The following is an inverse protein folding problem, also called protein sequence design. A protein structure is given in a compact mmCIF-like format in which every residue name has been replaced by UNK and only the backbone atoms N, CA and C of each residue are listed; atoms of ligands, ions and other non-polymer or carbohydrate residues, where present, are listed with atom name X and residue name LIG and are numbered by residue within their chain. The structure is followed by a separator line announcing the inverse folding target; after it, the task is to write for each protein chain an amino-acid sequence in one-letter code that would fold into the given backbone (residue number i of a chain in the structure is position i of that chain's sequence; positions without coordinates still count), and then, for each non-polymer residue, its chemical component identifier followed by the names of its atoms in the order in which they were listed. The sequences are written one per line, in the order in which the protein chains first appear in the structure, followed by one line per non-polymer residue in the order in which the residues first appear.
data_IF_589905001347
#
_entry.id   IF_589905001347
#
_cell.length_a   1.000
_cell.length_b   1.000
_cell.length_c   1.000
_cell.angle_alpha   90.00
_cell.angle_beta   90.00
_cell.angle_gamma   90.00
#
_symmetry.space_group_name_H-M   'P 1'
#
loop_
_entity.id
_entity.type
_entity.pdbx_description
1 polymer ?
#
# COMPACT_ATOMS: atom_id res chain seq x y z
N UNK A 1 -20.07 16.20 -21.22
CA UNK A 1 -20.36 16.21 -19.74
C UNK A 1 -21.15 15.00 -19.69
N UNK A 2 -22.07 14.61 -20.27
CA UNK A 2 -22.86 13.06 -19.93
C UNK A 2 -21.81 12.19 -19.95
N UNK A 3 -21.35 11.42 -21.05
CA UNK A 3 -20.24 10.54 -21.44
C UNK A 3 -19.29 10.07 -20.07
N UNK A 4 -18.81 11.39 -19.15
CA UNK A 4 -17.42 11.50 -18.70
C UNK A 4 -18.22 10.98 -17.49
N UNK A 5 -19.21 11.60 -16.47
CA UNK A 5 -20.01 11.21 -16.14
C UNK A 5 -20.47 9.75 -16.20
N UNK A 6 -20.76 9.30 -16.67
CA UNK A 6 -21.51 7.94 -17.15
C UNK A 6 -20.18 7.08 -16.67
N UNK A 7 -19.04 7.35 -17.35
CA UNK A 7 -17.48 6.49 -17.49
C UNK A 7 -17.47 6.73 -15.50
N UNK A 8 -17.04 7.92 -15.18
CA UNK A 8 -16.53 8.05 -13.90
C UNK A 8 -17.77 7.36 -12.83
N UNK A 9 -19.16 7.63 -13.19
CA UNK A 9 -20.30 6.50 -12.14
C UNK A 9 -20.00 4.82 -12.71
N UNK A 10 -19.97 4.58 -13.59
CA UNK A 10 -19.53 2.93 -13.94
C UNK A 10 -17.91 2.83 -12.68
N UNK A 11 -17.23 3.15 -12.99
CA UNK A 11 -16.08 3.08 -12.12
C UNK A 11 -16.44 2.90 -10.43
N UNK A 12 -17.33 3.65 -10.49
CA UNK A 12 -17.44 3.73 -9.17
C UNK A 12 -18.52 2.49 -8.83
N UNK A 13 -19.61 2.31 -9.84
CA UNK A 13 -20.39 1.01 -9.29
C UNK A 13 -19.44 -0.03 -9.40
N UNK A 14 -18.60 0.03 -10.47
CA UNK A 14 -17.71 -1.59 -10.79
C UNK A 14 -16.76 -1.27 -9.06
N UNK A 15 -16.67 -0.33 -8.61
CA UNK A 15 -15.64 -0.82 -7.11
C UNK A 15 -16.97 -1.29 -5.80
N UNK A 16 -18.04 -0.54 -5.81
CA UNK A 16 -19.24 -1.01 -4.90
C UNK A 16 -19.47 -2.31 -4.77
N UNK A 17 -19.26 -2.80 -6.21
CA UNK A 17 -20.16 -4.25 -6.64
C UNK A 17 -18.68 -4.98 -6.16
N UNK A 18 -17.51 -5.11 -6.27
CA UNK A 18 -16.83 -5.39 -5.77
C UNK A 18 -16.92 -6.13 -4.18
N UNK A 19 -17.01 -4.33 -3.71
CA UNK A 19 -17.06 -4.60 -2.02
C UNK A 19 -18.00 -5.65 -1.39
N UNK A 20 -19.33 -5.44 -2.06
CA UNK A 20 -20.32 -6.20 -1.74
C UNK A 20 -20.16 -7.86 -1.79
N UNK A 21 -19.66 -7.62 -3.64
CA UNK A 21 -19.56 -9.54 -3.44
C UNK A 21 -18.60 -10.08 -2.99
N UNK A 22 -17.27 -8.97 -2.78
CA UNK A 22 -16.00 -9.88 -1.79
C UNK A 22 -16.59 -10.00 -0.54
N UNK A 23 -17.68 -9.12 0.11
CA UNK A 23 -18.25 -9.22 1.30
C UNK A 23 -18.94 -10.59 1.67
N UNK A 24 -19.64 -10.56 0.99
CA UNK A 24 -20.80 -12.16 0.30
C UNK A 24 -20.00 -13.15 0.40
N UNK A 25 -19.29 -13.00 -0.50
CA UNK A 25 -18.03 -14.47 -0.70
C UNK A 25 -17.30 -14.82 0.13
N UNK A 26 -16.58 -13.74 1.30
CA UNK A 26 -16.23 -14.00 2.64
C UNK A 26 -16.91 -14.25 3.64
N UNK A 27 -17.98 -14.00 3.63
CA UNK A 27 -19.38 -14.58 4.67
C UNK A 27 -19.05 -16.33 3.78
N UNK A 28 -19.68 -16.31 2.99
CA UNK A 28 -19.72 -18.00 2.56
C UNK A 28 -18.40 -19.13 2.83
N UNK A 29 -17.37 -18.14 2.84
CA UNK A 29 -15.80 -18.99 2.46
C UNK A 29 -15.62 -19.35 3.90
N UNK A 30 -15.80 -18.52 5.32
CA UNK A 30 -15.63 -18.13 6.33
C UNK A 30 -16.38 -19.60 7.05
N UNK A 31 -17.57 -19.85 6.68
CA UNK A 31 -18.54 -21.34 6.98
C UNK A 31 -17.83 -22.45 6.73
N UNK A 32 -17.17 -22.21 4.93
CA UNK A 32 -16.71 -23.57 4.28
C UNK A 32 -15.08 -24.34 4.91
N UNK A 33 -14.48 -23.38 5.79
CA UNK A 33 -13.08 -23.31 6.07
C UNK A 33 -13.39 -24.15 7.05
N UNK A 34 -12.94 -25.90 6.53
CA UNK A 34 -12.31 -27.22 6.97
C UNK A 34 -10.86 -26.85 6.61
N UNK A 35 -10.04 -26.08 7.64
CA UNK A 35 -8.35 -26.35 7.94
C UNK A 35 -7.68 -27.17 6.88
N UNK A 36 -7.56 -26.54 5.59
CA UNK A 36 -5.89 -27.93 5.43
C UNK A 36 -5.05 -27.34 6.47
N UNK A 37 -4.35 -28.33 7.18
CA UNK A 37 -3.41 -27.79 8.10
C UNK A 37 -2.17 -28.06 7.09
N UNK A 38 -1.39 -27.28 6.80
CA UNK A 38 0.51 -27.12 6.54
C UNK A 38 0.97 -27.32 7.88
N UNK A 39 2.06 -28.17 7.67
CA UNK A 39 2.87 -27.82 8.74
C UNK A 39 3.45 -26.23 9.15
N UNK A 40 3.00 -26.11 10.17
CA UNK A 40 3.59 -24.82 10.39
C UNK A 40 5.14 -24.78 10.64
N UNK A 41 5.76 -25.50 11.38
CA UNK A 41 6.95 -25.80 11.43
C UNK A 41 8.32 -25.54 10.32
N UNK A 42 7.80 -25.56 9.29
CA UNK A 42 9.10 -25.53 8.49
C UNK A 42 8.87 -24.57 7.45
N UNK A 43 9.56 -23.29 8.33
CA UNK A 43 10.66 -22.53 7.39
C UNK A 43 10.99 -22.78 6.72
N UNK A 44 10.54 -22.31 5.25
CA UNK A 44 12.00 -22.10 3.97
C UNK A 44 11.95 -21.50 3.34
N UNK A 45 11.68 -20.05 2.92
CA UNK A 45 11.69 -19.00 1.93
C UNK A 45 12.82 -18.38 2.96
N UNK A 46 13.88 -17.82 2.01
CA UNK A 46 15.28 -16.92 2.23
C UNK A 46 14.73 -15.53 1.89
N UNK A 47 14.01 -14.60 2.79
CA UNK A 47 13.81 -13.21 2.76
C UNK A 47 15.17 -12.25 2.75
N UNK A 48 15.09 -11.47 1.28
CA UNK A 48 16.12 -10.53 1.64
C UNK A 48 15.02 -9.15 2.77
N UNK A 49 15.52 -8.71 3.56
CA UNK A 49 14.33 -7.63 4.47
C UNK A 49 15.44 -6.64 3.35
N UNK A 50 14.43 -5.77 2.72
CA UNK A 50 15.11 -4.57 2.44
C UNK A 50 14.12 -3.30 3.49
N UNK A 51 15.05 -2.38 4.05
CA UNK A 51 14.67 -1.38 4.23
C UNK A 51 15.09 0.29 3.76
N UNK A 52 14.29 0.92 3.05
CA UNK A 52 14.71 1.56 2.14
C UNK A 52 14.79 3.01 3.71
N UNK A 53 15.92 4.08 3.71
CA UNK A 53 16.40 5.19 4.20
C UNK A 53 16.71 6.11 3.95
N UNK A 54 16.26 7.55 4.49
CA UNK A 54 17.04 8.88 3.67
C UNK A 54 16.75 9.78 5.09
N UNK A 55 17.56 10.18 6.06
CA UNK A 55 17.62 11.09 7.45
C UNK A 55 16.71 10.46 7.78
N UNK A 56 16.54 8.94 8.72
CA UNK A 56 15.54 8.39 9.56
C UNK A 56 16.47 7.99 10.73
N UNK A 57 17.78 8.78 10.70
CA UNK A 57 18.09 8.45 12.12
C UNK A 57 17.69 7.91 13.60
N UNK A 58 16.44 8.79 13.92
CA UNK A 58 15.23 8.40 15.10
C UNK A 58 14.89 7.38 14.79
N UNK A 59 14.31 6.70 14.15
CA UNK A 59 13.57 5.76 13.32
C UNK A 59 13.97 4.74 12.98
N UNK A 60 15.02 5.02 12.03
CA UNK A 60 15.71 3.14 11.95
C UNK A 60 16.31 2.05 12.73
N UNK A 61 16.21 2.20 13.86
CA UNK A 61 16.22 1.39 14.64
C UNK A 61 15.48 0.62 15.20
N UNK A 62 13.77 0.94 14.69
CA UNK A 62 12.51 0.34 15.15
C UNK A 62 12.47 -0.99 13.64
N UNK A 63 12.55 -0.59 12.72
CA UNK A 63 12.47 -1.87 11.59
C UNK A 63 13.35 -2.72 11.74
N UNK A 64 14.92 -2.65 11.88
CA UNK A 64 16.15 -3.64 12.30
C UNK A 64 15.39 -4.23 13.23
N UNK A 65 15.14 -3.65 14.70
CA UNK A 65 14.89 -4.22 15.93
C UNK A 65 14.03 -5.38 15.69
N UNK A 66 12.69 -4.99 14.86
CA UNK A 66 11.10 -5.82 15.16
C UNK A 66 11.63 -6.83 14.17
N UNK A 67 12.51 -6.86 13.04
CA UNK A 67 12.75 -7.69 11.98
C UNK A 67 13.63 -8.83 12.67
N UNK A 68 14.87 -8.17 13.38
CA UNK A 68 16.02 -9.05 14.26
C UNK A 68 15.10 -10.36 15.32
N UNK A 69 13.71 -9.90 16.13
CA UNK A 69 13.02 -10.17 16.87
C UNK A 69 12.13 -10.83 16.45
N UNK A 70 11.70 -10.94 14.94
CA UNK A 70 10.30 -12.18 14.40
C UNK A 70 11.33 -13.38 14.51
N UNK A 71 10.11 -13.84 14.73
CA UNK A 71 9.69 -15.71 15.46
C UNK A 71 9.92 -16.21 13.96
N UNK A 72 11.22 -16.44 13.28
CA UNK A 72 11.34 -16.23 11.99
C UNK A 72 13.30 -17.15 11.44
N UNK A 73 13.70 -18.37 11.35
CA UNK A 73 14.98 -18.30 11.60
C UNK A 73 16.14 -17.28 10.57
N UNK A 74 17.23 -17.05 11.81
CA UNK A 74 18.12 -16.17 11.42
C UNK A 74 18.79 -16.29 9.82
N UNK A 75 19.01 -17.82 9.71
CA UNK A 75 19.77 -17.85 8.28
C UNK A 75 18.96 -17.87 7.26
N UNK A 76 17.13 -17.41 7.28
CA UNK A 76 16.77 -17.37 6.57
C UNK A 76 15.84 -16.06 6.04
N UNK A 77 16.44 -14.98 6.81
CA UNK A 77 16.60 -13.62 6.49
C UNK A 77 17.79 -12.80 6.65
N UNK A 78 17.77 -12.31 6.54
CA UNK A 78 18.85 -11.22 5.57
C UNK A 78 18.44 -9.65 5.51
N UNK A 79 19.01 -8.87 6.42
CA UNK A 79 18.58 -7.56 6.24
C UNK A 79 19.68 -6.86 5.64
N UNK A 80 18.82 -5.46 4.40
CA UNK A 80 19.73 -4.84 3.62
C UNK A 80 19.42 -3.07 3.95
N UNK A 81 19.85 -2.69 4.29
CA UNK A 81 19.19 -1.07 4.80
C UNK A 81 20.01 -0.78 3.35
N UNK A 82 18.87 0.26 2.49
CA UNK A 82 19.82 1.02 1.32
C UNK A 82 19.49 2.48 1.91
N UNK A 83 20.74 2.92 2.57
CA UNK A 83 20.71 4.31 3.09
C UNK A 83 21.05 5.45 1.64
N UNK A 84 19.60 5.95 1.41
CA UNK A 84 19.80 7.24 0.75
C UNK A 84 20.49 8.51 0.67
N UNK A 85 21.55 8.64 -0.10
CA UNK A 85 22.05 10.21 0.51
C UNK A 85 21.76 10.84 1.85
N UNK A 86 22.32 9.90 3.00
CA UNK A 86 21.85 10.37 4.13
C UNK A 86 23.14 11.28 4.56
N UNK A 87 22.69 12.51 5.31
CA UNK A 87 23.65 12.94 5.91
C UNK A 87 23.69 13.07 6.98
N UNK A 88 22.58 12.72 7.80
CA UNK A 88 22.87 12.36 9.37
C UNK A 88 23.16 10.80 9.45
N UNK A 89 23.04 10.28 10.88
CA UNK A 89 23.37 8.82 11.39
C UNK A 89 23.04 7.76 10.74
N UNK A 90 21.90 7.83 10.19
CA UNK A 90 20.95 6.51 9.61
C UNK A 90 21.88 5.84 9.08
N UNK A 91 23.00 5.69 8.58
CA UNK A 91 23.94 4.33 8.03
C UNK A 91 24.45 3.82 8.93
N UNK A 92 25.23 4.58 9.86
CA UNK A 92 26.02 4.53 11.45
C UNK A 92 25.17 3.83 11.75
N UNK A 93 23.77 3.79 12.62
CA UNK A 93 22.81 3.31 13.48
C UNK A 93 22.66 2.14 12.76
N UNK A 94 22.24 2.02 11.52
CA UNK A 94 22.09 0.31 10.94
C UNK A 94 23.15 -0.04 10.89
N UNK A 95 24.21 -0.03 10.65
CA UNK A 95 25.63 -0.97 10.83
C UNK A 95 26.03 -1.57 12.21
N UNK A 96 25.56 -0.57 13.18
CA UNK A 96 25.50 -1.03 14.45
C UNK A 96 25.12 -2.18 14.86
N UNK A 97 23.56 -2.58 13.96
CA UNK A 97 23.26 -4.18 14.45
C UNK A 97 24.11 -5.21 13.95
N UNK A 98 23.98 -6.25 14.42
CA UNK A 98 24.86 -7.38 13.96
C UNK A 98 23.83 -7.95 13.06
N UNK A 99 24.93 -8.26 11.66
CA UNK A 99 24.54 -8.85 10.25
C UNK A 99 23.26 -8.15 9.96
N UNK A 100 23.60 -7.24 9.90
CA UNK A 100 22.86 -5.87 9.11
C UNK A 100 23.74 -5.54 7.80
N UNK A 101 23.55 -5.82 6.42
CA UNK A 101 23.96 -5.22 6.04
C UNK A 101 23.16 -3.93 5.59
N UNK A 102 24.36 -2.25 5.49
CA UNK A 102 23.96 -1.12 4.70
C UNK A 102 24.95 -1.16 3.48
N UNK A 103 23.56 -0.52 2.63
CA UNK A 103 24.56 -0.17 1.24
C UNK A 103 23.98 1.33 0.92
N UNK A 104 25.62 2.55 0.83
CA UNK A 104 24.78 3.73 1.19
C UNK A 104 24.93 3.59 -0.55
N UNK A 105 23.88 4.74 -1.12
CA UNK A 105 23.70 5.16 -2.47
C UNK A 105 23.80 6.39 -2.34
N UNK A 106 25.05 7.08 -3.11
CA UNK A 106 25.67 8.07 -3.14
C UNK A 106 25.43 9.45 -4.38
N UNK A 107 24.29 8.56 -5.21
CA UNK A 107 24.06 8.96 -6.43
C UNK A 107 23.14 9.98 -6.39
N UNK A 108 22.09 10.91 -7.01
CA UNK A 108 20.86 11.63 -6.82
C UNK A 108 20.09 10.72 -6.94
N UNK A 109 19.22 11.04 -6.62
CA UNK A 109 18.07 10.31 -6.22
C UNK A 109 16.73 11.15 -6.68
N UNK A 110 15.01 9.97 -6.94
CA UNK A 110 14.21 10.58 -7.39
C UNK A 110 13.16 10.56 -6.56
N UNK A 111 13.23 9.35 -5.48
CA UNK A 111 12.72 8.80 -4.83
C UNK A 111 13.07 7.32 -3.92
N UNK A 112 12.07 6.89 -3.42
CA UNK A 112 11.89 5.23 -3.21
C UNK A 112 12.04 4.74 -4.31
N UNK A 113 11.53 4.82 -5.56
CA UNK A 113 11.47 3.98 -6.78
C UNK A 113 13.08 4.06 -6.95
N UNK A 114 13.89 5.13 -7.46
CA UNK A 114 15.06 4.97 -7.48
C UNK A 114 15.90 4.36 -6.47
N UNK A 115 15.57 4.61 -5.50
CA UNK A 115 16.37 3.39 -4.16
C UNK A 115 16.38 2.12 -4.49
N UNK A 116 15.12 1.45 -4.52
CA UNK A 116 14.61 0.05 -5.05
C UNK A 116 15.49 -0.36 -6.41
N UNK A 117 15.27 0.62 -7.42
CA UNK A 117 15.92 0.13 -8.47
C UNK A 117 17.70 -0.18 -8.81
N UNK A 118 18.01 0.54 -7.85
CA UNK A 118 19.92 0.58 -7.26
C UNK A 118 19.19 -0.29 -6.45
N UNK A 119 19.05 -0.74 -5.44
CA UNK A 119 19.31 -1.68 -4.43
C UNK A 119 19.15 -2.86 -4.37
N UNK A 120 17.86 -3.05 -5.66
CA UNK A 120 17.62 -4.56 -6.02
C UNK A 120 18.28 -5.09 -7.08
N UNK A 121 18.77 -4.22 -8.01
CA UNK A 121 19.78 -4.87 -8.61
C UNK A 121 20.82 -5.06 -8.55
N UNK A 122 21.17 -5.05 -7.45
CA UNK A 122 22.73 -5.22 -6.74
C UNK A 122 22.18 -6.54 -5.58
N UNK A 123 21.84 -7.07 -5.21
CA UNK A 123 20.54 -7.89 -4.58
C UNK A 123 20.09 -9.25 -5.02
N UNK A 124 19.17 -9.15 -6.52
CA UNK A 124 18.64 -9.86 -7.08
C UNK A 124 19.31 -11.43 -7.61
N UNK A 125 20.32 -11.23 -7.15
CA UNK A 125 21.22 -12.76 -7.95
C UNK A 125 21.57 -12.99 -6.57
N UNK A 126 21.52 -12.40 -5.07
CA UNK A 126 21.75 -12.92 -3.85
C UNK A 126 20.84 -14.46 -3.39
N UNK A 127 20.64 -15.19 -4.51
CA UNK A 127 19.81 -16.34 -4.10
C UNK A 127 18.78 -16.53 -2.92
N UNK A 128 18.21 -15.17 -2.99
CA UNK A 128 16.89 -15.23 -2.33
C UNK A 128 15.59 -15.73 -2.86
N UNK A 129 14.84 -16.43 -2.25
CA UNK A 129 13.31 -16.92 -2.54
C UNK A 129 12.47 -16.27 -2.84
N UNK A 130 12.59 -14.82 -1.74
CA UNK A 130 11.64 -13.33 -1.88
C UNK A 130 12.21 -12.15 -0.95
N UNK A 131 12.18 -11.08 -1.46
CA UNK A 131 12.26 -9.46 -1.15
C UNK A 131 11.39 -9.17 -0.45
N UNK A 132 11.68 -8.43 1.08
CA UNK A 132 10.21 -8.42 1.65
C UNK A 132 10.76 -6.55 1.54
N UNK A 133 9.94 -5.80 1.69
CA UNK A 133 10.27 -4.65 1.45
C UNK A 133 9.98 -3.55 3.01
N UNK A 134 10.35 -2.93 3.57
CA UNK A 134 9.84 -1.98 4.64
C UNK A 134 9.90 -0.70 4.24
N UNK A 135 9.62 0.60 5.01
CA UNK A 135 9.74 1.62 5.08
C UNK A 135 10.58 1.73 6.62
N UNK A 136 11.79 2.71 6.81
CA UNK A 136 12.53 2.75 7.84
C UNK A 136 11.43 3.09 9.24
N UNK A 137 10.32 3.73 9.27
CA UNK A 137 9.27 3.89 10.25
C UNK A 137 8.81 2.74 10.61
N UNK A 138 8.71 1.06 9.75
CA UNK A 138 8.05 0.35 10.59
C UNK A 138 8.31 -0.78 11.81
N UNK A 139 7.41 -1.52 11.58
CA UNK A 139 7.49 -2.35 12.78
C UNK A 139 7.32 -3.77 12.46
N UNK A 140 7.58 -4.93 12.63
CA UNK A 140 6.62 -5.82 12.09
C UNK A 140 6.80 -6.91 12.85
N UNK A 141 5.36 -7.15 12.86
CA UNK A 141 4.60 -8.21 13.63
C UNK A 141 5.69 -9.36 13.82
N UNK A 142 5.69 -10.00 14.52
CA UNK A 142 7.11 -11.32 15.56
C UNK A 142 6.66 -12.67 14.17
N UNK A 143 5.19 -12.81 14.09
CA UNK A 143 4.77 -13.59 13.03
C UNK A 143 4.72 -13.08 11.40
N UNK A 144 4.89 -12.38 11.04
CA UNK A 144 4.93 -11.66 9.73
C UNK A 144 5.82 -12.64 8.70
N UNK A 145 7.14 -12.76 9.08
CA UNK A 145 7.84 -13.46 8.02
C UNK A 145 7.37 -15.41 7.81
N UNK A 146 6.49 -15.83 8.97
CA UNK A 146 6.15 -17.21 8.73
C UNK A 146 4.71 -17.02 7.89
N UNK A 147 3.85 -16.30 8.00
CA UNK A 147 2.51 -15.50 7.61
C UNK A 147 3.50 -15.83 5.64
N UNK A 148 4.31 -14.80 5.41
CA UNK A 148 4.73 -14.33 4.29
C UNK A 148 4.81 -15.69 3.58
N UNK A 149 5.59 -16.24 4.35
CA UNK A 149 6.51 -17.39 4.18
C UNK A 149 5.16 -18.38 3.19
N UNK A 150 4.24 -18.73 4.29
CA UNK A 150 3.28 -19.91 3.87
C UNK A 150 2.39 -19.11 2.80
N UNK A 151 2.57 -18.16 2.22
CA UNK A 151 1.66 -17.62 0.94
C UNK A 151 2.62 -17.79 -0.14
N UNK A 152 3.99 -17.27 -0.31
CA UNK A 152 4.59 -17.80 -1.01
C UNK A 152 5.27 -19.02 -1.48
N UNK A 153 5.48 -19.80 -0.36
CA UNK A 153 4.90 -21.44 -1.04
C UNK A 153 4.03 -22.00 -1.41
N UNK A 154 2.89 -21.20 -1.46
CA UNK A 154 1.37 -21.09 -1.37
C UNK A 154 1.67 -21.03 -3.02
N UNK A 155 2.16 -20.75 -3.76
CA UNK A 155 2.34 -20.19 -4.63
C UNK A 155 2.36 -18.50 -5.25
N UNK A 156 2.36 -17.70 -3.98
CA UNK A 156 2.00 -16.10 -4.47
C UNK A 156 3.84 -15.87 -4.46
N UNK A 157 3.43 -14.99 -5.89
CA UNK A 157 4.77 -14.52 -6.28
C UNK A 157 5.27 -12.80 -5.72
N UNK A 158 3.27 -12.46 -5.98
CA UNK A 158 3.79 -10.69 -4.92
C UNK A 158 2.79 -11.28 -3.56
N UNK A 159 2.99 -10.69 -2.63
CA UNK A 159 1.89 -10.72 -1.42
C UNK A 159 2.16 -9.48 -0.60
N UNK A 160 1.23 -8.52 0.06
CA UNK A 160 1.11 -7.66 1.00
C UNK A 160 0.35 -8.04 2.16
N UNK A 161 1.12 -7.22 3.47
CA UNK A 161 0.29 -7.63 4.78
C UNK A 161 -1.00 -6.36 4.98
N UNK A 162 -1.39 -6.99 6.52
CA UNK A 162 -2.27 -6.05 6.95
C UNK A 162 -1.23 -4.92 7.40
N UNK A 163 -1.94 -3.55 7.20
CA UNK A 163 -0.97 -2.39 7.59
C UNK A 163 -1.59 -1.96 8.41
N UNK A 164 -1.32 -1.82 9.86
CA UNK A 164 -1.51 -0.86 11.16
C UNK A 164 -0.86 0.24 10.98
N UNK A 165 -1.77 1.15 12.03
CA UNK A 165 -0.72 2.55 12.45
C UNK A 165 -0.10 2.38 13.85
N UNK A 166 1.02 2.57 14.04
CA UNK A 166 1.61 2.52 14.92
C UNK A 166 1.42 3.35 16.27
N UNK A 167 0.55 4.46 15.49
CA UNK A 167 -0.07 5.66 16.28
C UNK A 167 -1.01 6.11 16.26
N UNK A 168 -2.50 4.94 16.58
CA UNK A 168 -4.08 5.40 15.91
C UNK A 168 -4.43 6.44 16.66
N UNK A 169 -3.88 6.77 17.88
CA UNK A 169 -4.93 7.48 18.58
C UNK A 169 -3.57 8.60 19.14
N UNK A 170 -2.60 9.02 18.55
CA UNK A 170 -2.25 10.24 18.79
C UNK A 170 -2.90 11.76 18.82
N UNK A 171 -3.70 11.57 17.14
CA UNK A 171 -4.89 12.43 17.28
C UNK A 171 -5.82 12.12 16.56
N UNK A 172 -6.47 13.71 15.88
CA UNK A 172 -7.35 13.47 15.20
C UNK A 172 -7.19 12.94 13.80
N UNK A 173 -5.69 13.30 12.85
CA UNK A 173 -5.36 13.23 11.95
C UNK A 173 -5.16 11.71 11.88
N UNK A 174 -3.95 11.51 12.95
CA UNK A 174 -3.82 9.96 12.66
C UNK A 174 -5.08 9.02 13.29
N UNK A 175 -5.44 9.21 13.58
CA UNK A 175 -7.14 8.55 13.73
C UNK A 175 -7.65 8.39 12.10
N UNK A 176 -8.24 9.48 11.47
CA UNK A 176 -8.57 9.89 10.08
C UNK A 176 -7.47 8.83 9.77
N UNK A 177 -5.78 8.66 9.41
CA UNK A 177 -5.06 7.51 8.67
C UNK A 177 -5.64 6.64 8.79
N UNK A 178 -5.68 6.00 10.40
CA UNK A 178 -6.13 4.80 10.95
C UNK A 178 -7.02 4.15 10.02
N UNK A 179 -8.39 5.07 9.88
CA UNK A 179 -9.90 4.72 9.56
C UNK A 179 -9.08 4.33 8.11
N UNK A 180 -8.80 5.35 7.16
CA UNK A 180 -8.31 5.09 5.76
C UNK A 180 -7.61 3.34 5.33
N UNK A 181 -7.18 3.34 6.54
CA UNK A 181 -5.74 1.92 6.14
C UNK A 181 -6.85 0.31 6.72
N UNK A 182 -7.77 1.06 7.56
CA UNK A 182 -8.96 -0.25 7.82
C UNK A 182 -9.60 -0.45 6.55
N UNK A 183 -10.33 1.01 5.66
CA UNK A 183 -10.89 0.60 4.80
C UNK A 183 -10.20 0.15 3.35
N UNK A 184 -8.76 0.20 3.50
CA UNK A 184 -7.61 -0.48 2.57
C UNK A 184 -7.73 -2.01 2.72
N UNK A 185 -7.38 -2.31 3.94
CA UNK A 185 -7.32 -3.21 4.64
C UNK A 185 -8.71 -4.78 4.12
N UNK A 186 -9.88 -4.02 4.56
CA UNK A 186 -10.95 -5.01 4.74
C UNK A 186 -12.20 -4.45 3.72
N UNK A 187 -12.58 -3.23 3.38
CA UNK A 187 -13.11 -3.11 1.69
C UNK A 187 -12.39 -2.79 0.69
N UNK A 188 -10.93 -2.93 0.75
CA UNK A 188 -10.34 -3.45 -0.49
C UNK A 188 -10.06 -4.57 -0.56
N UNK A 189 -8.28 -4.46 0.32
CA UNK A 189 -7.82 -6.31 -0.18
C UNK A 189 -8.16 -7.18 0.29
N UNK A 190 -8.73 -7.39 1.34
CA UNK A 190 -9.40 -8.17 1.60
C UNK A 190 -10.82 -8.99 1.10
N UNK A 191 -11.40 -8.01 0.31
CA UNK A 191 -12.54 -8.28 -0.27
C UNK A 191 -11.98 -8.74 -1.79
N UNK A 192 -11.06 -8.38 -2.22
CA UNK A 192 -10.40 -8.13 -3.48
C UNK A 192 -9.59 -10.11 -3.51
N UNK A 193 -9.29 -10.53 -2.38
CA UNK A 193 -8.83 -11.33 -2.01
C UNK A 193 -9.78 -12.75 -2.18
N UNK A 194 -10.65 -12.35 -1.97
CA UNK A 194 -12.47 -13.20 -1.57
C UNK A 194 -12.79 -13.60 -3.21
N UNK A 195 -12.70 -12.59 -3.19
CA UNK A 195 -13.31 -12.90 -4.93
C UNK A 195 -11.88 -13.27 -6.55
N UNK A 196 -10.71 -13.83 -5.69
CA UNK A 196 -9.53 -13.80 -6.14
C UNK A 196 -8.88 -13.02 -7.45
N UNK A 197 -9.09 -11.61 -7.09
CA UNK A 197 -8.87 -10.33 -7.36
C UNK A 197 -7.70 -9.80 -6.81
N UNK A 198 -6.18 -9.10 -7.47
CA UNK A 198 -5.49 -8.73 -7.11
C UNK A 198 -5.59 -7.40 -5.76
N UNK A 199 -5.08 -7.81 -4.95
CA UNK A 199 -5.02 -6.45 -3.87
C UNK A 199 -3.78 -5.36 -3.86
N UNK A 200 -3.76 -4.29 -3.20
CA UNK A 200 -3.11 -3.47 -4.05
C UNK A 200 -1.69 -3.18 -2.85
N UNK A 201 -0.79 -3.19 -3.43
CA UNK A 201 0.05 -2.96 -2.33
C UNK A 201 0.18 -1.26 -2.23
N UNK A 202 0.56 -0.94 -0.79
CA UNK A 202 0.64 0.50 0.33
C UNK A 202 1.94 0.89 0.66
N UNK A 203 2.49 0.80 -0.22
CA UNK A 203 4.01 1.30 -0.41
C UNK A 203 5.07 0.12 0.80
N UNK A 204 4.48 -0.37 1.66
CA UNK A 204 5.55 -0.96 2.48
C UNK A 204 4.86 -2.27 3.03
N UNK A 205 5.53 -3.25 3.66
CA UNK A 205 5.10 -4.27 4.11
C UNK A 205 4.60 -5.38 3.20
N UNK A 206 5.58 -5.40 1.88
CA UNK A 206 5.12 -6.63 1.19
C UNK A 206 6.20 -7.64 0.88
N UNK A 207 5.61 -8.23 0.38
CA UNK A 207 7.00 -9.24 -0.56
C UNK A 207 6.45 -9.66 -2.05
N UNK A 208 8.12 -10.28 -2.62
CA UNK A 208 7.80 -10.16 -4.09
C UNK A 208 8.83 -11.48 -4.37
N UNK A 209 8.37 -12.47 -5.46
CA UNK A 209 9.70 -13.71 -5.64
C UNK A 209 10.61 -12.52 -6.63
N UNK A 210 12.04 -12.44 -6.65
CA UNK A 210 12.90 -11.77 -7.67
C UNK A 210 12.82 -11.88 -9.08
N UNK A 211 12.64 -13.18 -9.70
CA UNK A 211 11.60 -13.41 -11.18
C UNK A 211 10.48 -12.71 -11.48
N UNK A 212 9.81 -11.95 -10.25
CA UNK A 212 8.63 -11.37 -10.88
C UNK A 212 9.34 -9.57 -11.33
N UNK A 213 10.15 -9.67 -11.13
CA UNK A 213 10.96 -8.42 -11.82
C UNK A 213 11.50 -8.52 -13.02
N UNK A 214 11.33 -7.48 -13.62
CA UNK A 214 11.47 -7.73 -15.47
C UNK A 214 12.90 -7.77 -15.61
N UNK A 215 13.53 -7.93 -16.69
CA UNK A 215 14.74 -8.43 -17.09
C UNK A 215 15.47 -6.75 -16.96
N UNK A 216 15.34 -5.54 -16.90
CA UNK A 216 15.67 -4.45 -16.34
C UNK A 216 15.47 -4.23 -14.86
N UNK A 217 15.04 -4.99 -14.15
CA UNK A 217 14.90 -4.82 -12.79
C UNK A 217 14.17 -4.06 -12.57
N UNK A 218 13.91 -3.20 -11.40
CA UNK A 218 12.64 -1.95 -10.75
C UNK A 218 12.83 -0.99 -11.41
N UNK A 219 11.57 -0.73 -12.16
CA UNK A 219 11.44 0.16 -13.59
C UNK A 219 10.06 1.41 -12.99
N UNK A 220 10.07 1.77 -12.00
CA UNK A 220 8.77 2.54 -11.99
C UNK A 220 9.42 4.07 -11.58
N UNK A 221 8.89 4.94 -12.06
CA UNK A 221 8.98 6.44 -12.57
C UNK A 221 7.68 7.43 -11.61
N UNK A 222 6.76 6.88 -11.34
CA UNK A 222 5.77 7.49 -11.06
C UNK A 222 6.09 8.17 -9.22
N UNK A 223 5.42 8.66 -8.11
CA UNK A 223 5.70 9.33 -6.95
C UNK A 223 4.79 7.96 -6.30
N UNK A 224 4.00 7.36 -6.76
CA UNK A 224 3.55 6.00 -6.07
C UNK A 224 4.06 4.51 -6.67
N UNK A 225 5.39 4.40 -6.14
CA UNK A 225 6.12 3.34 -7.39
C UNK A 225 5.64 1.51 -7.09
N UNK A 226 4.95 1.60 -5.99
CA UNK A 226 3.94 0.61 -5.44
C UNK A 226 2.84 0.34 -6.09
N UNK A 227 2.16 0.86 -6.15
CA UNK A 227 0.76 0.94 -7.11
C UNK A 227 1.32 1.17 -8.52
N UNK A 228 2.48 1.51 -9.22
CA UNK A 228 2.85 1.29 -10.73
C UNK A 228 3.49 -0.02 -10.89
N UNK A 229 4.36 -0.76 -9.56
CA UNK A 229 4.70 -1.89 -9.77
C UNK A 229 3.60 -2.57 -9.58
N UNK A 230 2.76 -3.17 -8.99
CA UNK A 230 1.24 -4.01 -8.82
C UNK A 230 0.41 -3.81 -10.29
N UNK A 231 0.50 -2.54 -10.97
CA UNK A 231 -0.09 -2.76 -11.51
C UNK A 231 0.96 -3.18 -13.06
N UNK A 232 2.25 -3.27 -12.97
CA UNK A 232 3.18 -3.53 -14.10
C UNK A 232 3.18 -5.63 -13.76
N UNK A 233 2.99 -5.79 -12.67
CA UNK A 233 2.89 -7.30 -11.86
C UNK A 233 1.20 -8.12 -12.73
N UNK A 234 0.36 -7.25 -12.73
CA UNK A 234 -0.83 -7.01 -13.00
C UNK A 234 -0.83 -7.52 -14.48
N UNK A 235 -0.18 -6.72 -15.39
CA UNK A 235 -0.21 -6.72 -16.63
C UNK A 235 0.49 -7.92 -17.30
N UNK A 236 1.56 -8.34 -16.13
CA UNK A 236 2.40 -9.58 -16.26
C UNK A 236 1.82 -10.65 -16.12
N UNK A 237 0.64 -10.81 -14.88
CA UNK A 237 -0.33 -12.09 -14.78
C UNK A 237 -0.07 -11.94 -13.64
N UNK A 238 0.94 -11.66 -13.04
CA UNK A 238 0.77 -11.90 -11.58
C UNK A 238 -0.06 -11.46 -10.71
N UNK A 239 -0.59 -11.97 -9.78
CA UNK A 239 -1.80 -11.57 -9.12
C UNK A 239 -1.03 -11.21 -7.52
N UNK A 240 -1.03 -9.80 -6.91
CA UNK A 240 -0.66 -9.25 -5.49
C UNK A 240 -1.82 -10.52 -4.98
N UNK A 241 -1.10 -11.17 -3.71
CA UNK A 241 -2.13 -11.72 -2.33
C UNK A 241 -2.01 -10.84 -1.30
N UNK A 242 -3.21 -10.99 -0.85
CA UNK A 242 -3.27 -10.17 0.43
C UNK A 242 -3.18 -11.81 1.49
N UNK A 243 -2.64 -10.88 2.28
CA UNK A 243 -2.04 -11.67 3.93
C UNK A 243 -2.84 -10.93 5.11
N UNK A 244 -3.74 -11.64 5.52
CA UNK A 244 -4.24 -10.70 6.33
C UNK A 244 -3.82 -10.49 7.55
N UNK A 245 -3.27 -12.01 8.20
CA UNK A 245 -2.72 -12.64 9.34
C UNK A 245 -1.30 -12.03 9.39
N UNK A 246 -0.11 -11.33 8.34
CA UNK A 246 0.58 -10.55 8.36
C UNK A 246 0.82 -9.20 8.31
N UNK A 247 0.74 -9.02 9.64
CA UNK A 247 0.97 -7.70 10.32
C UNK A 247 1.97 -6.75 10.43
N UNK A 248 2.06 -5.50 10.38
CA UNK A 248 2.98 -4.57 10.10
C UNK A 248 2.56 -2.93 10.48
N UNK A 249 3.15 -2.69 11.37
CA UNK A 249 2.69 -0.90 11.71
C UNK A 249 3.52 0.13 11.12
N UNK A 250 2.85 1.01 11.13
CA UNK A 250 3.78 1.85 9.90
C UNK A 250 3.26 3.80 10.86
N UNK A 251 3.93 4.52 10.95
CA UNK A 251 3.96 5.91 11.95
C UNK A 251 3.02 6.59 10.77
N UNK A 252 2.00 7.50 11.23
CA UNK A 252 1.11 8.36 10.52
C UNK A 252 1.81 9.39 11.03
N UNK A 253 1.43 10.53 9.76
CA UNK A 253 1.81 11.97 10.00
C UNK A 253 0.70 12.58 11.07
N UNK A 254 1.67 13.32 12.13
CA UNK A 254 0.64 14.03 12.71
C UNK A 254 0.50 15.43 12.84
N UNK A 255 0.68 16.02 12.01
CA UNK A 255 0.79 17.38 11.48
C UNK A 255 -0.90 17.60 10.02
N UNK A 256 -0.66 18.50 10.51
CA UNK A 256 -1.56 18.96 9.04
C UNK A 256 -0.82 19.13 7.42
N UNK A 257 0.41 19.82 8.09
CA UNK A 257 1.14 19.96 6.77
C UNK A 257 1.94 18.51 6.13
N UNK A 258 2.57 17.57 6.96
CA UNK A 258 3.20 16.26 6.46
C UNK A 258 1.83 15.73 5.68
N UNK A 259 0.79 15.65 6.10
CA UNK A 259 -0.39 15.38 6.06
C UNK A 259 -0.85 15.31 4.19
N UNK A 260 -0.66 17.07 4.56
CA UNK A 260 -1.51 17.59 2.78
C UNK A 260 -0.20 16.99 1.95
N UNK A 261 1.18 16.83 2.28
CA UNK A 261 2.12 16.93 1.48
C UNK A 261 2.13 15.06 1.09
N UNK A 262 1.99 14.92 2.04
CA UNK A 262 2.03 12.71 1.93
C UNK A 262 0.74 12.84 0.53
N UNK A 263 -1.04 13.72 0.94
CA UNK A 263 -1.85 13.16 0.03
C UNK A 263 -1.74 13.94 -1.16
N UNK A 264 -0.73 14.78 -1.28
CA UNK A 264 -0.68 15.43 -2.94
C UNK A 264 0.15 14.92 -3.64
N UNK A 265 1.32 14.33 -2.86
CA UNK A 265 2.43 13.22 -3.47
C UNK A 265 1.24 12.21 -4.45
N UNK A 266 0.32 10.91 -2.77
CA UNK A 266 -0.17 10.08 -3.49
C UNK A 266 -1.36 10.51 -4.34
N UNK A 267 -2.02 11.42 -4.60
CA UNK A 267 -2.56 12.22 -5.64
C UNK A 267 -2.03 12.68 -6.91
N UNK A 268 -0.79 13.15 -6.98
CA UNK A 268 0.11 13.22 -8.07
C UNK A 268 0.24 11.88 -8.92
N UNK A 269 1.07 10.81 -8.00
CA UNK A 269 1.25 9.32 -8.40
C UNK A 269 0.17 9.01 -9.35
N UNK A 270 -1.01 9.12 -8.77
CA UNK A 270 -2.18 8.18 -8.61
C UNK A 270 -2.48 9.34 -10.69
N UNK A 271 -2.52 10.07 -11.04
CA UNK A 271 -2.50 11.07 -11.86
C UNK A 271 -1.14 10.56 -12.97
N UNK A 272 -0.48 10.39 -12.50
CA UNK A 272 0.70 10.00 -13.39
C UNK A 272 0.75 8.32 -13.74
N UNK A 273 0.36 7.48 -13.03
CA UNK A 273 -0.44 6.24 -13.52
C UNK A 273 -1.33 6.43 -14.56
N UNK A 274 -2.16 7.56 -15.01
CA UNK A 274 -3.54 7.56 -15.22
C UNK A 274 -2.56 7.88 -16.95
N UNK A 275 -2.06 9.18 -16.64
CA UNK A 275 -1.32 9.62 -17.51
C UNK A 275 -0.27 8.42 -18.76
N UNK A 276 0.25 7.66 -17.80
CA UNK A 276 1.85 7.55 -18.47
C UNK A 276 1.08 5.43 -18.77
N UNK A 277 0.26 5.25 -18.65
CA UNK A 277 -0.34 3.93 -18.57
C UNK A 277 -1.60 3.34 -19.25
N UNK A 278 -2.50 4.44 -19.28
CA UNK A 278 -3.64 4.20 -19.72
C UNK A 278 -4.53 3.60 -20.67
N UNK A 279 -2.85 3.80 -21.98
CA UNK A 279 -2.95 3.17 -23.20
C UNK A 279 -2.54 1.82 -23.33
N UNK A 280 -1.52 1.81 -22.53
CA UNK A 280 -1.25 0.39 -22.10
C UNK A 280 -1.99 -0.69 -21.73
N UNK A 281 -2.86 -0.15 -20.32
CA UNK A 281 -4.10 -0.63 -19.90
C UNK A 281 -4.99 -1.33 -21.01
N UNK A 282 -5.45 -0.37 -21.74
CA UNK A 282 -6.87 -0.42 -22.58
C UNK A 282 -5.82 -1.37 -23.94
N UNK A 283 -4.93 -1.62 -24.23
CA UNK A 283 -4.37 -2.38 -24.96
C UNK A 283 -4.46 -3.88 -24.70
N UNK A 284 -3.82 -4.23 -23.27
CA UNK A 284 -3.92 -5.05 -22.87
C UNK A 284 -6.00 -5.92 -22.87
N UNK A 285 -6.56 -5.05 -21.87
CA UNK A 285 -7.64 -5.41 -21.84
C UNK A 285 -8.24 -5.89 -23.53
N UNK A 286 -7.88 -5.30 -24.79
CA UNK A 286 -8.25 -5.39 -26.01
C UNK A 286 -7.77 -7.03 -26.42
N UNK A 287 -6.48 -6.99 -25.87
CA UNK A 287 -5.81 -8.29 -26.31
C UNK A 287 -6.30 -9.70 -25.46
N UNK A 288 -6.39 -9.32 -24.52
CA UNK A 288 -7.40 -10.35 -23.41
C UNK A 288 -8.08 -9.71 -22.43
N UNK A 289 -9.26 -9.95 -22.47
CA UNK A 289 -10.44 -9.28 -21.57
C UNK A 289 -10.14 -9.61 -19.80
N UNK A 290 -9.65 -9.45 -18.40
CA UNK A 290 -9.27 -9.80 -17.72
C UNK A 290 -10.10 -8.40 -16.88
N UNK A 291 -11.24 -9.28 -15.77
CA UNK A 291 -11.40 -8.90 -14.84
C UNK A 291 -10.13 -8.38 -13.35
N UNK A 292 -9.31 -8.64 -13.22
CA UNK A 292 -8.52 -8.23 -12.63
C UNK A 292 -7.73 -7.40 -13.03
N UNK A 293 -7.31 -7.03 -14.40
CA UNK A 293 -6.87 -6.27 -14.72
C UNK A 293 -7.48 -4.89 -14.98
N UNK A 294 -8.54 -5.03 -15.07
CA UNK A 294 -9.40 -4.03 -14.77
C UNK A 294 -9.98 -3.42 -13.72
N UNK A 295 -10.33 -4.34 -12.35
CA UNK A 295 -10.67 -4.00 -11.58
C UNK A 295 -9.35 -3.26 -10.97
N UNK A 296 -7.94 -4.29 -11.21
CA UNK A 296 -6.10 -3.03 -10.58
C UNK A 296 -6.33 -2.04 -10.56
N UNK A 297 -6.87 -1.68 -11.99
CA UNK A 297 -6.89 0.11 -12.85
C UNK A 297 -7.82 0.47 -12.31
N UNK A 298 -9.33 -0.01 -12.12
CA UNK A 298 -10.02 0.87 -11.54
C UNK A 298 -9.77 1.43 -9.98
N UNK A 299 -9.43 0.31 -9.32
CA UNK A 299 -9.42 0.72 -7.68
C UNK A 299 -7.71 1.61 -7.89
N UNK A 300 -6.94 2.15 -8.86
CA UNK A 300 -5.73 2.65 -8.66
C UNK A 300 -6.35 4.39 -8.77
N UNK A 301 -7.38 4.04 -9.97
CA UNK A 301 -7.85 5.63 -10.70
C UNK A 301 -9.21 5.71 -9.31
N UNK A 302 -9.75 5.17 -8.93
CA UNK A 302 -11.05 5.50 -8.25
C UNK A 302 -10.70 6.82 -6.91
N UNK A 303 -9.94 6.89 -6.75
CA UNK A 303 -9.25 8.53 -5.70
C UNK A 303 -9.83 9.34 -6.99
N UNK A 304 -8.95 9.56 -7.95
CA UNK A 304 -9.29 10.65 -8.85
C UNK A 304 -10.50 10.61 -9.42
N UNK A 305 -11.43 9.61 -9.76
CA UNK A 305 -13.09 9.49 -10.82
C UNK A 305 -13.56 9.96 -9.63
N UNK A 306 -13.54 9.36 -8.08
CA UNK A 306 -14.50 9.80 -7.06
C UNK A 306 -13.94 11.57 -6.58
N UNK A 307 -13.12 11.73 -6.72
CA UNK A 307 -12.83 13.09 -6.46
C UNK A 307 -13.39 13.70 -7.78
N UNK A 308 -12.93 13.65 -9.30
CA UNK A 308 -14.09 14.74 -10.07
C UNK A 308 -15.23 14.58 -10.23
N UNK A 309 -16.14 13.61 -10.01
CA UNK A 309 -17.50 13.10 -9.57
C UNK A 309 -17.86 14.12 -8.26
N UNK A 310 -17.72 14.23 -7.39
CA UNK A 310 -17.56 15.10 -6.55
C UNK A 310 -17.80 16.73 -7.22
N UNK A 311 -16.56 16.83 -7.35
CA UNK A 311 -16.33 17.89 -7.77
C UNK A 311 -17.60 18.50 -8.83
N UNK A 312 -17.39 17.61 -10.07
CA UNK A 312 -18.39 18.07 -10.89
C UNK A 312 -19.82 18.00 -10.63
N UNK A 313 -20.39 17.23 -9.73
CA UNK A 313 -21.90 17.66 -9.00
C UNK A 313 -21.62 18.66 -8.07
N UNK A 314 -20.56 19.08 -7.35
CA UNK A 314 -21.38 20.34 -6.46
C UNK A 314 -21.10 21.52 -7.71
N UNK A 315 -20.32 21.71 -8.61
CA UNK A 315 -20.77 22.61 -9.74
C UNK A 315 -21.59 23.19 -9.99
N UNK A 316 -22.16 21.90 -10.47
CA UNK A 316 -24.13 21.60 -10.80
C UNK A 316 -24.79 21.89 -9.79
N UNK A 317 -24.55 22.36 -8.72
CA UNK A 317 -25.39 22.69 -7.51
C UNK A 317 -25.87 21.39 -6.98
N UNK A 318 -25.59 20.16 -7.27
CA UNK A 318 -26.07 18.45 -7.19
C UNK A 318 -25.81 18.11 -5.44
N UNK A 319 -26.34 19.12 -4.75
CA UNK A 319 -26.37 18.92 -2.99
C UNK A 319 -26.74 17.78 -2.33
N UNK A 320 -27.78 16.76 -3.26
CA UNK A 320 -27.75 15.51 -3.26
C UNK A 320 -26.91 14.27 -3.08
N UNK A 321 -25.90 14.87 -4.22
CA UNK A 321 -24.77 14.01 -4.60
C UNK A 321 -23.76 14.09 -3.57
N UNK A 322 -23.68 15.72 -3.19
CA UNK A 322 -22.55 15.52 -1.61
C UNK A 322 -23.19 14.71 -0.15
N UNK A 323 -24.74 15.20 -0.05
CA UNK A 323 -24.50 14.24 1.47
C UNK A 323 -24.25 12.86 0.84
N UNK A 324 -25.30 12.24 -0.59
CA UNK A 324 -24.94 10.92 -0.50
C UNK A 324 -23.33 10.60 0.03
N UNK A 325 -21.94 11.25 -0.88
CA UNK A 325 -21.07 11.26 -0.73
C UNK A 325 -20.37 11.16 0.86
N UNK A 326 -20.98 12.25 1.13
CA UNK A 326 -20.88 12.16 2.97
C UNK A 326 -21.02 10.84 3.70
N UNK A 327 -22.05 10.67 3.46
CA UNK A 327 -22.83 9.38 4.14
C UNK A 327 -22.08 8.23 3.95
N UNK A 328 -21.41 7.80 2.49
CA UNK A 328 -21.20 6.78 2.09
C UNK A 328 -19.55 6.73 2.83
N UNK A 329 -18.95 8.11 2.88
CA UNK A 329 -17.81 7.88 3.58
C UNK A 329 -17.80 7.56 5.06
N UNK A 330 -18.94 7.92 5.57
CA UNK A 330 -19.34 7.69 6.97
C UNK A 330 -19.51 6.44 7.29
N UNK A 331 -20.35 5.73 6.20
CA UNK A 331 -20.54 4.46 6.95
C UNK A 331 -19.30 3.46 6.03
N UNK A 332 -18.83 3.69 5.06
CA UNK A 332 -17.42 2.96 4.93
C UNK A 332 -16.58 2.85 6.12
N UNK A 333 -16.29 4.46 6.82
CA UNK A 333 -15.11 4.14 7.90
C UNK A 333 -15.79 3.21 9.27
N UNK A 334 -17.44 3.32 9.67
CA UNK A 334 -18.27 2.43 10.65
C UNK A 334 -17.52 0.95 10.04
N UNK A 335 -17.96 0.38 8.53
CA UNK A 335 -18.13 -0.63 8.02
C UNK A 335 -16.57 -1.13 8.50
N UNK A 336 -15.61 -0.73 8.07
CA UNK A 336 -14.56 -1.02 7.87
C UNK A 336 -13.82 -1.02 9.35
N UNK A 337 -13.85 -0.16 10.14
CA UNK A 337 -13.29 0.17 11.82
C UNK A 337 -14.09 -1.65 12.26
N UNK A 338 -15.43 -1.48 11.96
CA UNK A 338 -16.44 -3.13 12.64
C UNK A 338 -15.11 -4.08 12.12
N UNK A 339 -14.70 -4.23 10.74
CA UNK A 339 -14.37 -5.55 10.40
C UNK A 339 -12.77 -5.76 10.60
N UNK A 340 -12.25 -4.70 11.42
CA UNK A 340 -11.17 -4.24 11.46
C UNK A 340 -10.48 -4.81 13.22
N UNK A 341 -9.21 -4.75 13.10
CA UNK A 341 -8.32 -5.17 14.62
C UNK A 341 -9.04 -3.84 15.67
N UNK A 342 -9.41 -2.64 14.89
CA UNK A 342 -9.70 -1.82 15.88
C UNK A 342 -10.89 -1.28 16.93
N UNK A 343 -10.88 -0.93 18.01
CA UNK A 343 -11.96 -0.92 18.31
C UNK A 343 -13.03 0.52 17.95
N UNK A 344 -14.34 0.64 17.47
CA UNK A 344 -15.25 1.61 17.19
C UNK A 344 -14.68 2.34 18.23
N UNK A 345 -15.32 1.96 19.21
CA UNK A 345 -15.18 3.24 20.65
C UNK A 345 -14.23 4.02 20.65
N UNK A 346 -12.65 3.40 20.86
CA UNK A 346 -11.67 4.20 20.50
C UNK A 346 -11.24 5.11 18.82
N UNK A 347 -12.19 5.12 18.16
CA UNK A 347 -11.84 5.56 16.96
C UNK A 347 -13.45 6.48 16.69
N UNK A 348 -14.12 6.86 17.46
CA UNK A 348 -15.02 7.34 17.53
C UNK A 348 -15.32 8.80 16.98
N UNK A 349 -15.00 9.74 17.58
CA UNK A 349 -14.81 10.85 16.98
C UNK A 349 -13.43 10.94 15.81
N UNK A 350 -12.70 10.38 14.97
CA UNK A 350 -12.45 9.86 14.09
C UNK A 350 -13.13 9.32 13.23
N UNK A 351 -14.21 8.24 13.62
CA UNK A 351 -15.12 7.59 12.17
C UNK A 351 -16.16 9.27 11.98
N UNK A 352 -16.82 9.88 13.04
CA UNK A 352 -17.76 10.94 13.18
C UNK A 352 -17.12 12.11 12.05
N UNK A 353 -16.24 12.37 12.26
CA UNK A 353 -15.42 13.49 11.19
C UNK A 353 -14.69 13.01 10.27
N UNK A 354 -14.99 11.49 10.07
CA UNK A 354 -14.18 10.96 8.59
C UNK A 354 -14.45 11.64 7.24
N UNK A 355 -15.70 11.77 7.14
CA UNK A 355 -16.15 12.55 5.91
C UNK A 355 -15.61 14.14 5.44
N UNK A 356 -15.07 15.02 6.64
CA UNK A 356 -14.35 15.76 6.13
C UNK A 356 -12.67 15.45 5.43
N UNK A 357 -12.26 14.28 5.91
CA UNK A 357 -10.69 13.38 5.81
C UNK A 357 -11.39 13.19 4.22
N UNK A 358 -12.17 12.76 3.85
CA UNK A 358 -12.23 12.46 2.29
C UNK A 358 -13.09 13.50 1.39
N UNK A 359 -13.29 14.49 2.00
CA UNK A 359 -13.21 15.99 1.55
C UNK A 359 -12.08 16.60 1.22
N UNK A 360 -11.08 15.95 2.09
CA UNK A 360 -9.54 16.88 1.83
C UNK A 360 -8.53 16.12 0.71
N UNK A 361 -8.92 14.58 0.95
CA UNK A 361 -8.12 13.74 0.02
C UNK A 361 -8.79 14.54 -1.34
N UNK A 362 -10.53 14.28 -1.71
CA UNK A 362 -11.01 14.94 -2.75
C UNK A 362 -10.69 15.93 -3.33
N UNK A 363 -10.09 16.69 -2.42
CA UNK A 363 -9.51 18.36 -2.95
C UNK A 363 -7.92 18.42 -3.41
N UNK A 364 -7.42 17.52 -2.15
CA UNK A 364 -6.38 17.21 -2.63
C UNK A 364 -5.78 16.92 -3.92
N UNK A 365 -6.70 15.61 -4.78
CA UNK A 365 -6.48 15.10 -5.97
C UNK A 365 -7.14 16.31 -6.83
N UNK A 366 -7.75 17.22 -6.84
CA UNK A 366 -8.07 18.21 -7.95
C UNK A 366 -7.27 18.85 -7.64
N UNK A 367 -6.67 19.79 -6.43
CA UNK A 367 -5.16 20.15 -6.49
C UNK A 367 -4.02 20.03 -7.02
N UNK A 368 -3.69 18.52 -6.76
CA UNK A 368 -2.54 18.05 -7.63
C UNK A 368 -2.83 17.81 -9.47
N UNK A 369 -4.15 18.27 -9.78
CA UNK A 369 -3.79 18.06 -11.16
C UNK A 369 -3.45 19.94 -11.59
N UNK A 370 -3.25 20.64 -11.30
CA UNK A 370 -2.87 22.50 -11.01
C UNK A 370 -1.75 22.58 -10.70
N UNK A 371 -1.68 21.53 -9.57
CA UNK A 371 -0.19 21.80 -8.87
C UNK A 371 0.54 20.15 -8.46
N UNK A 372 0.90 19.69 -9.26
CA UNK A 372 1.12 18.34 -9.07
C UNK A 372 2.34 18.52 -8.49
N UNK A 373 3.22 18.12 -7.09
CA UNK A 373 4.02 17.40 -6.61
C UNK A 373 5.57 17.28 -7.85
N UNK A 374 6.86 18.10 -7.99
CA UNK A 374 7.36 17.87 -8.78
C UNK A 374 8.96 17.45 -8.10
N UNK A 375 8.91 17.45 -6.86
CA UNK A 375 9.84 16.52 -6.27
C UNK A 375 9.87 15.80 -5.26
N UNK A 376 10.25 14.64 -4.76
CA UNK A 376 10.26 13.91 -3.82
C UNK A 376 10.78 14.69 -2.52
N UNK A 377 9.90 14.95 -1.32
CA UNK A 377 10.46 15.42 -0.45
C UNK A 377 9.79 14.34 0.89
N UNK A 378 11.06 14.19 1.73
CA UNK A 378 10.82 12.99 3.19
C UNK A 378 9.93 14.19 3.87
N UNK A 379 8.99 12.88 4.47
CA UNK A 379 7.87 13.00 5.85
C UNK A 379 8.97 13.20 7.26
N UNK A 380 8.92 14.02 8.44
CA UNK A 380 9.75 13.56 9.34
C UNK A 380 9.25 13.01 10.12
N UNK A 381 9.90 11.91 10.70
CA UNK A 381 9.44 10.67 11.62
C UNK A 381 9.94 10.93 12.80
N UNK A 382 9.13 10.39 14.22
CA UNK A 382 10.30 10.31 15.63
C UNK A 382 9.49 11.34 16.54
N UNK A 383 8.56 12.10 15.98
CA UNK A 383 8.02 13.73 16.91
C UNK A 383 7.45 12.92 18.06
#
# INVERSE_FOLDING_TARGET
MTWALTILGFMFFWSTFVVFSGLAVGLVRRRAKGLKTFDENAARTRFACVICAHNEERVISRPIASVLAADYPERLREIVVFADNCSDRTAEIAASFPGVKVMEKKIPSGGKGDVLAWGLDIIRNGGYDAIAVFDADNEVDPAWFRKMDRAIRNGAQVATGYRMSSNPFANLITGWYTLYWNLMNELSNRVRSNLNLSSMLTGTGFCFKPDVLPEGGWRTRTFVEDLEFAFFCNLDGHRVCYVPDAVFYDEQPVAVRPMFRQLNRWATGGLQILRFYVWRWLKALFRGPSFRLFDCFAIITLGVCGSLLLFLNAAALNWRFGLWFLAFAWASAVLSTALSRHSIRALLLPIVTFPVFAVILSCTVVYSMFFPQRSWKPIEHGR
#
